data_IF_916310733579
#
_entry.id   IF_916310733579
#
_cell.length_a   1.000
_cell.length_b   1.000
_cell.length_c   1.000
_cell.angle_alpha   90.00
_cell.angle_beta   90.00
_cell.angle_gamma   90.00
#
_symmetry.space_group_name_H-M   'P 1'
#
loop_
_entity.id
_entity.type
_entity.pdbx_description
1 polymer ?
#
# COMPACT_ATOMS: atom_id res chain seq x y z
N UNK A 1 41.91 1.90 38.21
CA UNK A 1 39.90 2.54 38.59
C UNK A 1 39.27 3.26 37.16
N UNK A 2 39.93 4.84 37.58
CA UNK A 2 39.06 5.69 36.84
C UNK A 2 38.77 5.51 35.35
N UNK A 3 39.77 4.52 34.44
CA UNK A 3 40.12 4.84 33.37
C UNK A 3 38.57 3.59 32.85
N UNK A 4 38.71 2.35 33.72
CA UNK A 4 37.76 1.19 33.36
C UNK A 4 36.55 1.70 33.63
N UNK A 5 35.99 2.69 34.47
CA UNK A 5 34.30 2.96 35.03
C UNK A 5 34.42 4.04 33.47
N UNK A 6 35.23 4.73 33.24
CA UNK A 6 34.77 5.63 32.23
C UNK A 6 34.52 5.00 30.67
N UNK A 7 35.26 4.09 30.48
CA UNK A 7 34.82 2.87 29.36
C UNK A 7 33.61 2.26 29.38
N UNK A 8 33.06 1.50 30.58
CA UNK A 8 32.17 1.04 30.85
C UNK A 8 31.20 1.91 30.68
N UNK A 9 31.17 3.07 31.45
CA UNK A 9 30.41 4.63 30.83
C UNK A 9 29.63 4.47 29.36
N UNK A 10 30.69 4.79 28.47
CA UNK A 10 30.87 5.13 27.15
C UNK A 10 29.98 3.89 26.50
N UNK A 11 29.92 2.68 26.79
CA UNK A 11 30.08 1.25 25.93
C UNK A 11 28.47 1.35 26.63
N UNK A 12 27.96 1.87 27.90
CA UNK A 12 26.60 1.49 28.23
C UNK A 12 26.07 2.85 27.59
N UNK A 13 26.32 3.73 27.62
CA UNK A 13 25.73 5.36 26.51
C UNK A 13 25.45 4.81 24.71
N UNK A 14 26.72 3.73 24.39
CA UNK A 14 26.54 3.66 23.10
C UNK A 14 25.47 2.16 23.15
N UNK A 15 25.27 1.63 24.39
CA UNK A 15 24.34 0.32 23.86
C UNK A 15 22.64 0.63 24.41
N UNK A 16 22.92 1.68 24.98
CA UNK A 16 21.40 2.80 25.15
C UNK A 16 20.83 3.16 23.63
N UNK A 17 21.84 4.22 23.38
CA UNK A 17 21.69 4.61 22.01
C UNK A 17 21.63 4.15 21.15
N UNK A 18 22.08 2.78 20.99
CA UNK A 18 21.61 1.68 19.91
C UNK A 18 20.25 1.52 19.96
N UNK A 19 20.30 0.78 21.34
CA UNK A 19 18.93 0.14 21.61
C UNK A 19 17.56 1.30 21.80
N UNK A 20 17.93 2.54 21.85
CA UNK A 20 17.34 3.81 21.27
C UNK A 20 17.12 4.04 19.58
N UNK A 21 17.53 3.92 18.99
CA UNK A 21 18.08 3.95 17.38
C UNK A 21 16.91 2.81 16.55
N UNK A 22 17.17 1.40 17.27
CA UNK A 22 16.64 0.47 16.65
C UNK A 22 15.23 -0.06 17.85
N UNK A 23 14.99 0.69 18.67
CA UNK A 23 13.29 1.09 19.69
C UNK A 23 12.43 1.08 18.53
N UNK A 24 11.42 0.50 18.10
CA UNK A 24 9.87 0.40 17.66
C UNK A 24 9.21 0.77 18.17
N UNK A 25 9.35 1.08 19.85
CA UNK A 25 8.43 1.65 20.70
C UNK A 25 8.53 2.76 21.65
N UNK A 26 9.39 3.46 21.29
CA UNK A 26 9.91 4.89 22.01
C UNK A 26 9.08 5.80 21.48
N UNK A 27 9.15 5.50 20.07
CA UNK A 27 8.17 7.01 19.36
C UNK A 27 6.52 6.38 18.66
N UNK A 28 6.05 5.35 19.20
CA UNK A 28 5.04 4.92 18.90
C UNK A 28 3.64 5.91 19.67
N UNK A 29 3.02 6.06 18.56
CA UNK A 29 1.76 7.09 18.84
C UNK A 29 0.82 5.77 19.84
N UNK A 30 -0.55 6.61 20.31
CA UNK A 30 -1.11 5.81 20.99
C UNK A 30 -1.91 5.07 20.31
N UNK A 31 -2.13 3.89 21.14
CA UNK A 31 -3.49 2.70 20.03
C UNK A 31 -4.17 3.26 19.93
N UNK A 32 -5.16 4.30 20.17
CA UNK A 32 -6.64 4.64 19.61
C UNK A 32 -5.86 5.64 18.55
N UNK A 33 -4.71 6.51 18.73
CA UNK A 33 -4.37 7.14 17.63
C UNK A 33 -4.18 6.39 16.48
N UNK A 34 -3.20 5.47 16.70
CA UNK A 34 -2.52 4.58 15.44
C UNK A 34 -4.05 3.65 14.73
N UNK A 35 -5.33 3.34 15.79
CA UNK A 35 -6.69 2.85 15.07
C UNK A 35 -7.55 4.01 14.50
N UNK A 36 -7.62 4.87 14.63
CA UNK A 36 -8.29 6.29 13.98
C UNK A 36 -7.28 6.57 12.61
N UNK A 37 -6.13 6.90 12.81
CA UNK A 37 -5.45 7.13 11.48
C UNK A 37 -5.51 5.69 10.82
N UNK A 38 -5.37 4.64 10.57
CA UNK A 38 -5.14 3.40 10.09
C UNK A 38 -7.22 3.48 9.75
N UNK A 39 -8.15 3.35 10.61
CA UNK A 39 -9.52 3.19 9.83
C UNK A 39 -9.98 4.65 9.15
N UNK A 40 -9.30 5.87 9.39
CA UNK A 40 -9.80 7.01 8.58
C UNK A 40 -9.51 6.41 7.37
N UNK A 41 -7.76 6.19 7.10
CA UNK A 41 -7.06 5.68 5.81
C UNK A 41 -8.00 4.75 4.98
N UNK A 42 -8.61 3.78 5.48
CA UNK A 42 -9.22 2.62 5.31
C UNK A 42 -10.57 3.45 4.73
N UNK A 43 -11.31 4.26 5.47
CA UNK A 43 -12.46 4.91 5.03
C UNK A 43 -13.33 4.94 3.82
N UNK A 44 -14.04 4.51 3.36
CA UNK A 44 -14.97 4.83 2.31
C UNK A 44 -15.92 6.09 2.29
N UNK A 45 -15.39 6.97 2.02
CA UNK A 45 -16.40 8.23 1.67
C UNK A 45 -16.52 8.45 0.36
N UNK A 46 -17.47 9.64 -0.29
CA UNK A 46 -17.73 9.89 -1.53
C UNK A 46 -16.40 10.68 -2.30
N UNK A 47 -15.95 11.76 -1.25
CA UNK A 47 -14.84 12.47 -1.43
C UNK A 47 -13.36 11.42 -2.09
N UNK A 48 -13.07 10.33 -0.93
CA UNK A 48 -12.04 9.21 -1.09
C UNK A 48 -12.23 8.60 -2.43
N UNK A 49 -13.90 7.88 -3.12
CA UNK A 49 -14.30 7.16 -4.58
C UNK A 49 -13.72 8.42 -5.82
N UNK A 50 -14.20 9.99 -5.37
CA UNK A 50 -14.12 10.54 -6.27
C UNK A 50 -11.96 11.34 -6.91
N UNK A 51 -11.70 11.24 -5.64
CA UNK A 51 -9.86 11.34 -5.46
C UNK A 51 -9.49 9.90 -6.42
N UNK A 52 -9.92 8.60 -5.92
CA UNK A 52 -9.56 7.19 -6.60
C UNK A 52 -9.73 7.41 -8.01
N UNK A 53 -11.00 7.68 -9.10
CA UNK A 53 -11.37 7.78 -9.82
C UNK A 53 -10.59 8.62 -10.52
N UNK A 54 -9.77 10.26 -10.17
CA UNK A 54 -9.04 10.56 -10.77
C UNK A 54 -7.82 10.02 -10.94
N UNK A 55 -7.19 9.17 -9.98
CA UNK A 55 -6.42 8.80 -9.46
C UNK A 55 -6.39 7.91 -10.61
N UNK A 56 -6.68 6.29 -10.82
CA UNK A 56 -7.16 5.65 -11.98
C UNK A 56 -6.86 6.39 -13.44
N UNK A 57 -7.72 7.20 -13.46
CA UNK A 57 -7.85 8.01 -14.81
C UNK A 57 -6.29 8.83 -14.97
N UNK A 58 -5.39 9.33 -13.84
CA UNK A 58 -4.49 9.86 -14.47
C UNK A 58 -3.08 8.15 -14.64
N UNK A 59 -3.12 7.73 -13.74
CA UNK A 59 -2.68 6.16 -13.90
C UNK A 59 -2.58 5.78 -15.05
N UNK A 60 -4.04 5.40 -15.60
CA UNK A 60 -4.41 5.38 -17.05
C UNK A 60 -3.58 5.66 -17.95
N UNK A 61 -4.04 7.19 -18.19
CA UNK A 61 -3.15 8.04 -18.75
C UNK A 61 -1.32 7.75 -18.97
N UNK A 62 -0.95 7.80 -17.84
CA UNK A 62 0.24 7.28 -17.25
C UNK A 62 1.43 6.18 -18.15
N UNK A 63 0.07 5.04 -17.78
CA UNK A 63 0.42 3.59 -18.26
C UNK A 63 -0.02 3.62 -20.27
N UNK A 64 -0.55 4.62 -20.52
CA UNK A 64 -1.09 4.57 -21.92
C UNK A 64 0.43 5.57 -22.50
N UNK A 65 0.40 6.14 -21.84
CA UNK A 65 2.02 7.36 -22.64
C UNK A 65 3.33 6.79 -21.92
N UNK A 66 3.45 5.69 -21.47
CA UNK A 66 4.59 4.63 -21.20
C UNK A 66 5.33 5.95 -20.23
N UNK A 67 4.71 6.73 -19.31
CA UNK A 67 4.97 7.74 -18.37
C UNK A 67 5.11 7.53 -16.41
N UNK A 68 6.19 6.78 -16.11
CA UNK A 68 6.66 6.32 -15.10
C UNK A 68 6.42 7.65 -14.10
N UNK A 69 6.66 8.26 -14.18
CA UNK A 69 5.97 10.31 -13.15
C UNK A 69 4.99 10.02 -12.84
N UNK A 70 4.21 10.12 -13.95
CA UNK A 70 2.60 10.52 -14.03
C UNK A 70 1.79 9.31 -13.15
N UNK A 71 2.55 8.09 -13.62
CA UNK A 71 2.07 6.88 -12.74
C UNK A 71 2.24 6.73 -11.10
N UNK A 72 3.54 6.78 -10.92
CA UNK A 72 3.56 7.34 -9.18
C UNK A 72 3.23 8.44 -8.62
N UNK A 73 2.82 9.50 -9.43
CA UNK A 73 2.34 10.54 -9.27
C UNK A 73 0.44 10.42 -8.86
N UNK A 74 0.08 9.07 -9.24
CA UNK A 74 -1.38 8.85 -9.56
C UNK A 74 -0.90 7.94 -8.42
N UNK A 75 -0.08 7.12 -7.92
CA UNK A 75 -0.20 5.81 -7.16
C UNK A 75 -0.05 6.65 -5.17
N UNK A 76 0.50 8.01 -5.29
CA UNK A 76 0.50 8.78 -4.63
C UNK A 76 -0.96 9.35 -3.50
N UNK A 77 -2.07 9.79 -4.48
CA UNK A 77 -3.34 9.93 -3.75
C UNK A 77 -4.10 8.87 -4.28
N UNK A 78 -3.73 7.18 -3.94
CA UNK A 78 -4.56 6.29 -4.17
C UNK A 78 -4.92 6.14 -2.57
N UNK A 79 -6.16 6.06 -2.45
CA UNK A 79 -6.98 5.41 -1.15
C UNK A 79 -6.56 3.44 -1.37
N UNK A 80 -6.26 3.02 -1.38
CA UNK A 80 -6.32 1.26 -1.93
C UNK A 80 -5.33 1.22 -0.84
N UNK A 81 -4.48 1.26 -0.31
CA UNK A 81 -3.71 0.71 0.56
C UNK A 81 -4.15 1.14 2.10
N UNK A 82 -4.92 2.15 2.35
CA UNK A 82 -5.47 2.04 3.35
C UNK A 82 -6.64 1.15 4.11
N UNK A 83 -6.99 1.04 2.67
CA UNK A 83 -8.12 -0.38 3.09
C UNK A 83 -7.90 -1.70 3.51
N UNK A 84 -6.22 -1.90 2.78
CA UNK A 84 -6.00 -3.43 3.27
C UNK A 84 -5.62 -3.27 4.60
N UNK A 85 -4.55 -1.82 4.98
CA UNK A 85 -4.16 -1.89 6.67
C UNK A 85 -5.56 -1.72 7.21
N UNK A 86 -6.55 -1.46 6.94
CA UNK A 86 -7.94 -1.74 8.13
C UNK A 86 -8.14 -2.82 8.31
N UNK A 87 -8.30 -3.66 6.94
CA UNK A 87 -8.46 -4.86 6.75
C UNK A 87 -7.77 -5.57 7.94
N UNK A 88 -6.47 -5.64 8.11
CA UNK A 88 -5.40 -6.18 8.53
C UNK A 88 -6.25 -6.07 9.82
N UNK A 89 -6.04 -4.33 10.71
CA UNK A 89 -6.32 -4.32 11.75
C UNK A 89 -7.63 -4.81 12.33
N UNK A 90 -8.55 -4.68 11.27
CA UNK A 90 -9.71 -5.69 12.31
C UNK A 90 -9.72 -6.86 12.31
N UNK A 91 -8.90 -7.67 11.48
CA UNK A 91 -7.89 -9.10 11.50
C UNK A 91 -7.14 -9.15 13.18
N UNK A 92 -6.39 -8.29 13.44
CA UNK A 92 -5.25 -8.42 14.89
C UNK A 92 -6.45 -7.84 15.81
N UNK A 93 -7.20 -6.95 15.63
CA UNK A 93 -8.02 -6.88 16.93
C UNK A 93 -9.56 -7.60 17.12
N UNK A 94 -9.67 -8.89 16.22
CA UNK A 94 -10.59 -9.68 16.36
C UNK A 94 -12.19 -9.32 16.29
N UNK A 95 -12.21 -7.68 15.59
CA UNK A 95 -13.66 -7.42 15.47
C UNK A 95 -14.01 -7.61 13.53
N UNK A 96 -14.70 -8.97 13.68
CA UNK A 96 -15.19 -9.07 12.00
C UNK A 96 -16.11 -8.43 11.56
N UNK A 97 -16.62 -7.51 12.58
CA UNK A 97 -17.83 -6.12 11.66
C UNK A 97 -16.71 -5.37 11.35
N UNK A 98 -15.75 -4.82 11.20
CA UNK A 98 -14.70 -4.16 11.00
C UNK A 98 -14.26 -4.54 9.96
N UNK A 99 -13.48 -5.75 10.09
CA UNK A 99 -13.22 -6.63 8.78
C UNK A 99 -13.94 -6.63 7.70
N UNK A 100 -15.26 -7.21 8.16
CA UNK A 100 -16.30 -7.38 6.96
C UNK A 100 -16.78 -5.70 6.11
N UNK A 101 -16.17 -5.19 7.06
CA UNK A 101 -16.95 -3.77 6.84
C UNK A 101 -16.03 -2.95 5.59
N UNK A 102 -14.59 -3.04 6.06
CA UNK A 102 -13.22 -2.63 5.21
C UNK A 102 -13.30 -3.47 3.72
N UNK A 103 -13.53 -4.80 3.78
CA UNK A 103 -12.92 -5.75 2.86
C UNK A 103 -14.27 -5.90 1.31
N UNK A 104 -15.25 -5.53 2.20
CA UNK A 104 -17.21 -4.88 1.19
C UNK A 104 -15.97 -3.77 0.37
N UNK A 105 -15.84 -3.00 1.22
CA UNK A 105 -15.24 -1.38 0.83
C UNK A 105 -13.85 -1.70 -0.35
N UNK A 106 -12.98 -2.28 -0.21
CA UNK A 106 -11.61 -2.85 -1.00
C UNK A 106 -12.36 -3.20 -1.86
N UNK A 107 -13.20 -4.26 -2.03
CA UNK A 107 -13.75 -5.04 -3.01
C UNK A 107 -14.60 -2.99 -4.02
N UNK A 108 -15.72 -2.97 -3.40
CA UNK A 108 -16.32 -1.95 -4.07
C UNK A 108 -15.01 -0.82 -4.67
N UNK A 109 -13.72 -0.47 -4.10
CA UNK A 109 -12.75 0.29 -4.94
C UNK A 109 -12.22 -0.08 -5.53
N UNK A 110 -11.55 -1.70 -5.78
CA UNK A 110 -11.26 -2.37 -7.38
C UNK A 110 -12.54 -2.51 -8.59
N UNK A 111 -14.13 -2.74 -8.19
CA UNK A 111 -14.73 -2.84 -9.02
C UNK A 111 -14.70 -1.50 -10.01
N UNK A 112 -14.59 -0.13 -9.11
CA UNK A 112 -14.79 1.01 -9.20
C UNK A 112 -13.55 1.31 -10.28
N UNK A 113 -12.40 1.35 -9.77
CA UNK A 113 -10.98 0.92 -10.56
C UNK A 113 -10.98 0.66 -11.83
N UNK A 114 -11.45 -1.03 -11.45
CA UNK A 114 -11.14 -1.79 -12.80
C UNK A 114 -12.38 -0.98 -14.18
N UNK A 115 -13.69 -0.60 -13.80
CA UNK A 115 -14.69 0.12 -14.93
C UNK A 115 -13.95 1.19 -15.07
N UNK A 116 -13.23 2.32 -14.26
CA UNK A 116 -13.14 3.75 -14.74
C UNK A 116 -11.80 3.26 -15.70
N UNK A 117 -11.04 2.24 -15.16
CA UNK A 117 -9.73 2.55 -16.49
C UNK A 117 -10.43 1.25 -17.56
N UNK A 118 -11.24 1.12 -17.68
CA UNK A 118 -11.93 -0.18 -19.04
C UNK A 118 -12.37 1.15 -19.65
N UNK A 119 -13.27 1.92 -19.04
CA UNK A 119 -13.88 3.10 -19.76
C UNK A 119 -12.95 3.83 -20.70
N UNK A 120 -11.83 4.61 -19.72
CA UNK A 120 -10.98 5.21 -19.99
C UNK A 120 -10.34 4.58 -21.39
N UNK A 121 -9.46 3.04 -21.38
CA UNK A 121 -9.06 2.68 -22.27
C UNK A 121 -9.93 1.92 -23.31
N UNK A 122 -11.09 1.92 -23.78
CA UNK A 122 -12.47 1.76 -24.80
C UNK A 122 -12.24 3.33 -25.30
N UNK A 123 -12.03 4.27 -24.99
CA UNK A 123 -11.69 5.60 -25.44
C UNK A 123 -10.56 6.17 -25.55
N UNK A 124 -10.08 5.77 -25.46
CA UNK A 124 -8.11 5.70 -25.78
C UNK A 124 -8.23 5.54 -27.12
N UNK A 125 -7.71 6.41 -28.42
CA UNK A 125 -7.00 6.12 -29.36
C UNK A 125 -5.82 5.48 -29.20
N UNK A 126 -5.25 5.18 -28.62
CA UNK A 126 -4.00 3.98 -28.34
C UNK A 126 -4.06 2.20 -28.06
N UNK A 127 -4.06 1.72 -28.56
CA UNK A 127 -4.79 0.89 -28.32
C UNK A 127 -3.31 -0.45 -28.15
N UNK A 128 -2.29 -0.08 -28.28
CA UNK A 128 -0.94 -0.89 -28.42
C UNK A 128 -0.63 -1.02 -27.60
N UNK A 129 -0.16 -1.96 -26.20
CA UNK A 129 0.54 -2.44 -25.00
C UNK A 129 1.78 -1.48 -25.05
N UNK A 130 1.47 -0.28 -24.68
CA UNK A 130 3.18 -0.01 -23.33
C UNK A 130 3.82 -0.72 -22.29
N UNK A 131 5.44 -0.59 -22.52
CA UNK A 131 6.03 -1.43 -21.98
C UNK A 131 5.43 -1.41 -20.21
N UNK A 132 5.23 -0.37 -19.51
CA UNK A 132 4.67 -0.64 -18.58
C UNK A 132 3.31 -1.04 -17.99
N UNK A 133 2.29 -1.35 -19.37
CA UNK A 133 1.39 -2.92 -19.30
C UNK A 133 1.80 -3.64 -19.69
N UNK A 134 2.46 -4.13 -20.23
CA UNK A 134 3.24 -5.61 -20.28
C UNK A 134 4.03 -5.98 -18.92
N UNK A 135 4.81 -4.57 -18.25
CA UNK A 135 5.44 -5.02 -17.41
C UNK A 135 4.57 -5.85 -16.26
N UNK A 136 3.37 -5.17 -16.06
CA UNK A 136 2.36 -5.50 -15.04
C UNK A 136 1.72 -7.27 -15.26
N UNK A 137 1.86 -7.46 -16.57
CA UNK A 137 1.02 -9.20 -16.95
C UNK A 137 2.03 -10.14 -16.29
N UNK A 138 3.39 -10.36 -15.63
CA UNK A 138 4.31 -11.05 -15.19
C UNK A 138 4.77 -10.96 -14.10
N UNK A 139 4.10 -11.55 -12.92
CA UNK A 139 4.28 -11.44 -11.36
C UNK A 139 5.53 -12.02 -11.30
N UNK A 140 6.75 -11.78 -10.28
CA UNK A 140 7.65 -11.92 -10.30
C UNK A 140 7.90 -12.17 -8.91
N UNK A 141 8.98 -13.19 -7.87
CA UNK A 141 9.61 -13.13 -6.79
C UNK A 141 9.41 -12.04 -6.05
N UNK A 142 10.40 -10.59 -6.93
CA UNK A 142 10.64 -9.36 -6.25
C UNK A 142 9.02 -8.57 -5.92
N UNK A 143 8.23 -8.85 -6.77
CA UNK A 143 7.26 -8.33 -6.16
C UNK A 143 6.46 -8.83 -5.20
N UNK A 144 6.71 -9.79 -4.40
CA UNK A 144 6.22 -10.53 -3.26
C UNK A 144 7.16 -9.32 -2.19
N UNK A 145 8.75 -9.68 -2.49
CA UNK A 145 9.52 -9.20 -1.93
C UNK A 145 9.13 -7.34 -1.27
N UNK A 146 8.32 -6.91 -2.59
CA UNK A 146 8.36 -5.66 -2.54
C UNK A 146 7.26 -5.52 -1.61
N UNK A 147 6.26 -6.22 -2.09
CA UNK A 147 4.57 -6.07 -1.24
C UNK A 147 4.92 -6.40 0.26
N UNK A 148 5.71 -7.08 1.33
CA UNK A 148 5.94 -7.61 2.32
C UNK A 148 6.94 -6.34 3.05
N UNK A 149 7.55 -5.58 2.74
CA UNK A 149 8.47 -4.46 2.94
C UNK A 149 8.06 -3.29 2.91
N UNK A 150 6.69 -3.08 1.79
CA UNK A 150 5.86 -2.42 1.53
C UNK A 150 5.09 -2.40 2.24
N UNK A 151 3.69 -3.86 2.98
CA UNK A 151 3.10 -3.40 4.44
C UNK A 151 4.26 -3.49 5.87
N UNK A 152 5.04 -3.98 6.34
CA UNK A 152 5.87 -3.35 7.44
C UNK A 152 6.23 -1.97 7.20
N UNK A 153 6.79 -1.45 6.01
CA UNK A 153 6.78 -0.10 5.97
C UNK A 153 5.43 1.21 6.59
N UNK A 154 4.37 0.21 5.87
CA UNK A 154 2.76 0.85 6.11
C UNK A 154 2.59 1.26 7.24
N UNK A 155 2.45 0.13 8.18
CA UNK A 155 2.10 -0.07 9.71
C UNK A 155 3.28 0.94 10.53
N UNK A 156 4.47 0.49 9.94
CA UNK A 156 5.24 1.33 11.08
C UNK A 156 5.20 2.73 10.79
N UNK A 157 5.05 3.57 9.50
CA UNK A 157 4.65 4.82 9.40
C UNK A 157 3.61 5.36 10.14
N UNK A 158 2.27 4.32 10.36
CA UNK A 158 0.76 4.70 10.52
C UNK A 158 1.34 4.80 11.97
N UNK A 159 2.32 3.64 13.26
CA UNK A 159 2.12 3.70 14.09
C UNK A 159 3.13 4.82 14.71
N UNK A 160 3.82 5.75 13.99
CA UNK A 160 4.54 6.94 14.14
C UNK A 160 3.58 8.40 14.69
N UNK A 161 4.37 9.10 15.78
CA UNK A 161 3.91 10.32 16.09
C UNK A 161 4.14 11.79 14.91
N UNK A 162 5.26 11.32 14.20
CA UNK A 162 5.77 12.20 13.60
C UNK A 162 6.21 12.08 12.10
N UNK A 163 5.79 10.77 11.83
CA UNK A 163 6.51 10.03 10.29
C UNK A 163 5.27 9.76 9.38
N UNK A 164 4.12 9.82 10.57
CA UNK A 164 3.09 9.14 9.40
C UNK A 164 3.06 10.05 7.73
N UNK A 165 3.39 11.51 7.65
CA UNK A 165 3.07 11.88 6.92
C UNK A 165 3.72 11.89 5.42
N UNK A 166 4.99 11.65 5.80
CA UNK A 166 6.30 11.30 5.10
C UNK A 166 6.65 9.79 4.45
N UNK A 167 6.49 8.87 5.04
CA UNK A 167 6.44 7.16 5.01
C UNK A 167 5.13 6.92 4.15
N UNK A 168 4.47 7.38 4.72
CA UNK A 168 2.67 6.59 3.81
C UNK A 168 2.79 7.16 2.13
N UNK A 169 3.11 7.85 1.80
CA UNK A 169 3.23 8.51 0.16
C UNK A 169 4.59 7.45 -0.42
N UNK A 170 5.57 7.40 0.27
CA UNK A 170 6.66 6.60 -0.12
C UNK A 170 6.20 4.92 -0.11
N UNK A 171 5.49 4.39 0.72
CA UNK A 171 4.68 2.97 0.67
C UNK A 171 3.67 2.83 -0.60
N UNK A 172 3.00 3.67 -0.50
CA UNK A 172 1.87 3.63 -1.81
C UNK A 172 2.41 3.44 -3.22
N UNK A 173 3.61 4.11 -3.05
CA UNK A 173 4.15 3.75 -4.19
C UNK A 173 5.12 2.35 -4.51
N UNK A 174 5.96 2.41 -3.20
CA UNK A 174 6.59 0.71 -3.60
C UNK A 174 5.48 -0.65 -3.96
N UNK A 175 4.32 -0.37 -2.86
CA UNK A 175 3.30 -1.49 -2.88
C UNK A 175 2.30 -1.62 -4.49
N UNK A 176 2.57 -0.92 -5.38
CA UNK A 176 2.22 -0.65 -6.43
C UNK A 176 0.49 -1.39 -6.72
N UNK A 177 -0.15 -1.22 -6.16
CA UNK A 177 -1.88 -1.82 -6.16
C UNK A 177 -2.25 -0.94 -7.02
N UNK A 178 -2.46 -0.16 -7.73
CA UNK A 178 -2.88 0.74 -8.37
C UNK A 178 -3.20 0.18 -9.93
N UNK A 179 -1.63 0.28 -10.33
CA UNK A 179 -1.09 -0.09 -12.14
C UNK A 179 -1.69 -1.69 -12.62
N UNK A 180 -1.72 -2.86 -11.64
CA UNK A 180 -2.17 -4.00 -12.09
C UNK A 180 -3.97 -3.97 -12.21
N UNK A 181 -4.72 -2.92 -11.53
CA UNK A 181 -5.90 -2.47 -11.46
C UNK A 181 -5.96 -1.85 -13.04
N UNK A 182 -5.25 -0.95 -13.47
CA UNK A 182 -5.47 0.03 -14.64
C UNK A 182 -5.04 -1.06 -15.24
N UNK A 183 -4.67 -2.04 -15.57
CA UNK A 183 -3.71 -3.38 -16.97
C UNK A 183 -4.79 -3.50 -16.64
N UNK A 184 -5.44 -4.49 -15.82
CA UNK A 184 -6.74 -4.82 -15.85
C UNK A 184 -8.06 -4.44 -17.08
N UNK A 185 -8.18 -3.14 -16.63
CA UNK A 185 -9.35 -2.02 -17.29
C UNK A 185 -8.68 -2.19 -18.73
N UNK A 186 -7.58 -1.95 -18.80
CA UNK A 186 -7.25 -2.03 -20.56
C UNK A 186 -7.32 -3.27 -20.82
N UNK A 187 -7.14 -4.31 -20.39
CA UNK A 187 -7.18 -5.58 -20.69
C UNK A 187 -8.40 -6.17 -21.28
N UNK A 188 -8.97 -6.01 -20.33
CA UNK A 188 -10.54 -5.79 -20.47
C UNK A 188 -11.32 -5.12 -22.22
N UNK A 189 -10.75 -3.69 -22.02
CA UNK A 189 -10.99 -3.21 -23.06
C UNK A 189 -10.72 -3.57 -24.42
N UNK A 190 -9.65 -4.12 -24.18
CA UNK A 190 -9.16 -5.12 -25.28
C UNK A 190 -9.15 -6.57 -25.62
N UNK A 191 -10.17 -7.08 -24.72
CA UNK A 191 -10.76 -8.78 -25.20
C UNK A 191 -8.82 -8.80 -24.53
N UNK A 192 -8.00 -8.86 -24.04
CA UNK A 192 -7.05 -9.93 -23.62
C UNK A 192 -6.93 -10.40 -22.47
N UNK A 193 -7.49 -11.32 -22.46
CA UNK A 193 -8.09 -12.56 -20.96
C UNK A 193 -6.45 -12.88 -20.36
N UNK A 194 -5.35 -13.12 -21.32
CA UNK A 194 -4.25 -13.38 -20.73
C UNK A 194 -3.11 -12.51 -19.80
N UNK A 195 -3.34 -11.17 -20.52
CA UNK A 195 -3.17 -10.00 -20.03
C UNK A 195 -4.09 -9.68 -18.48
N UNK A 196 -5.53 -9.52 -18.82
CA UNK A 196 -5.92 -9.41 -17.18
C UNK A 196 -5.97 -10.79 -16.55
N UNK A 197 -5.53 -11.79 -16.81
CA UNK A 197 -4.95 -12.78 -15.41
C UNK A 197 -3.75 -12.63 -14.80
N UNK A 198 -2.77 -12.21 -15.88
CA UNK A 198 -1.53 -12.10 -15.11
C UNK A 198 -1.45 -10.82 -14.40
N UNK A 199 -2.54 -9.96 -14.93
CA UNK A 199 -2.58 -8.22 -13.97
C UNK A 199 -3.14 -8.15 -12.98
N UNK A 200 -4.27 -9.12 -12.77
CA UNK A 200 -5.01 -9.52 -11.04
C UNK A 200 -4.31 -10.32 -10.67
N UNK A 201 -3.96 -11.63 -10.92
CA UNK A 201 -2.64 -12.36 -9.86
C UNK A 201 -1.76 -11.44 -9.46
N UNK A 202 -1.11 -10.56 -10.26
CA UNK A 202 -0.17 -9.70 -9.83
C UNK A 202 -0.94 -8.73 -8.70
N UNK A 203 -2.47 -7.95 -8.90
CA UNK A 203 -3.02 -7.37 -8.00
C UNK A 203 -3.23 -8.19 -6.72
N UNK A 204 -3.15 -9.23 -6.68
CA UNK A 204 -3.78 -10.57 -5.65
C UNK A 204 -2.45 -10.74 -4.73
N UNK A 205 -1.35 -10.87 -5.40
CA UNK A 205 -0.24 -10.84 -4.59
C UNK A 205 0.39 -10.23 -4.04
N UNK A 206 -0.24 -8.66 -4.33
CA UNK A 206 0.54 -7.20 -3.80
C UNK A 206 -0.45 -7.25 -2.75
N UNK A 207 -1.48 -7.34 -2.51
CA UNK A 207 -2.63 -6.96 -2.30
C UNK A 207 -2.59 -8.10 -0.79
N UNK A 208 -2.22 -9.37 -0.53
CA UNK A 208 -2.40 -10.72 0.25
C UNK A 208 -1.15 -10.32 0.90
N UNK A 209 -0.34 -9.81 -0.15
CA UNK A 209 1.86 -10.19 0.79
C UNK A 209 1.36 -8.44 1.96
N UNK A 210 1.07 -7.50 1.16
CA UNK A 210 0.91 -6.16 2.42
C UNK A 210 -0.12 -6.69 3.39
N UNK A 211 -1.50 -7.28 3.11
CA UNK A 211 -2.38 -7.85 4.18
C UNK A 211 -1.29 -8.73 5.50
N UNK A 212 -0.91 -9.42 4.84
CA UNK A 212 0.06 -10.42 5.97
C UNK A 212 1.09 -9.78 6.74
N UNK A 213 1.85 -8.41 5.65
CA UNK A 213 2.91 -8.50 6.45
C UNK A 213 2.60 -7.12 7.59
N UNK A 214 1.25 -6.91 7.61
CA UNK A 214 0.79 -5.28 8.24
C UNK A 214 -0.09 -6.08 9.04
N UNK A 215 -0.56 -7.60 9.22
CA UNK A 215 -1.07 -8.46 10.44
C UNK A 215 -0.23 -8.69 11.18
N UNK A 216 0.96 -9.39 10.89
CA UNK A 216 2.39 -9.72 11.21
C UNK A 216 2.61 -8.29 12.28
N UNK A 217 2.97 -7.12 11.55
CA UNK A 217 3.48 -5.85 13.00
C UNK A 217 2.50 -5.52 13.17
N UNK A 218 1.25 -5.72 13.30
CA UNK A 218 0.08 -4.66 14.30
C UNK A 218 0.23 -6.34 15.62
N UNK A 219 0.85 -7.88 15.11
CA UNK A 219 0.48 -8.68 16.07
C UNK A 219 2.01 -7.78 17.04
N UNK A 220 2.86 -7.70 16.47
CA UNK A 220 4.00 -7.68 16.86
C UNK A 220 4.02 -6.71 18.06
N UNK A 221 3.38 -5.22 17.63
CA UNK A 221 3.05 -3.94 18.50
C UNK A 221 2.11 -4.53 19.36
N UNK A 222 1.56 -5.42 19.69
CA UNK A 222 0.70 -5.71 20.38
C UNK A 222 -0.97 -4.54 20.63
N UNK A 223 -1.29 -4.71 19.64
CA UNK A 223 -2.81 -3.62 19.27
C UNK A 223 -3.49 -4.70 19.01
#
# INVERSE_FOLDING_TARGET
>A
MKHREGIEKERENLRTVFKKMFSITEDAASNEEIRDRILTGGKITGTNMVVMICAILIASVGLNTNSVAVIIGAMLISPLMGSILAISYGTVSNDAYLMKRHSVGFAVQILISVATATIYFLLSPIKEPTEQLLARTNPNFFDVMIALAGGIAGIVGQTRQDKANNIIPGVAIATALMPPLCTCGYAIANGNLRMLLGAFYLFIINAYFIYIASDLMLSLIHI
#
